data_IF_969576650791
#
_entry.id   IF_969576650791
#
_cell.length_a   1.000
_cell.length_b   1.000
_cell.length_c   1.000
_cell.angle_alpha   90.00
_cell.angle_beta   90.00
_cell.angle_gamma   90.00
#
_symmetry.space_group_name_H-M   'P 1'
#
loop_
_entity.id
_entity.type
_entity.pdbx_description
1 polymer ?
#
# COMPACT_ATOMS: atom_id res chain seq x y z
N UNK A 1 -14.78 47.49 74.76
CA UNK A 1 -14.04 46.84 75.82
C UNK A 1 -13.82 45.59 76.26
N UNK A 2 -12.81 45.53 76.36
CA UNK A 2 -11.87 43.91 76.82
C UNK A 2 -10.98 43.40 76.05
N UNK A 3 -9.33 44.21 76.41
CA UNK A 3 -8.16 43.89 76.55
C UNK A 3 -8.07 42.37 76.54
N UNK A 4 -7.20 41.76 76.49
CA UNK A 4 -6.50 41.01 77.17
C UNK A 4 -5.14 40.56 76.49
N UNK A 5 -4.18 40.73 76.72
CA UNK A 5 -2.66 40.88 76.36
C UNK A 5 -2.33 39.82 76.44
N UNK A 6 -1.19 37.96 75.64
CA UNK A 6 -1.13 37.21 76.11
C UNK A 6 0.40 37.21 75.72
N UNK A 7 1.18 36.88 76.21
CA UNK A 7 2.92 36.68 76.40
C UNK A 7 3.53 35.80 74.96
N UNK A 8 4.65 36.75 74.40
CA UNK A 8 5.00 35.72 73.71
C UNK A 8 6.37 34.86 74.74
N UNK A 9 6.87 33.61 74.00
CA UNK A 9 7.74 32.48 75.04
C UNK A 9 8.46 32.45 73.54
N UNK A 10 9.59 32.79 73.64
CA UNK A 10 10.22 32.03 72.52
C UNK A 10 11.29 30.85 72.71
N UNK A 11 11.35 30.16 72.15
CA UNK A 11 12.28 28.76 72.62
C UNK A 11 13.03 28.50 70.96
N UNK A 12 14.21 28.88 71.53
CA UNK A 12 15.44 28.56 70.60
C UNK A 12 15.55 27.05 70.32
N UNK A 13 15.38 26.48 69.05
CA UNK A 13 15.70 25.79 68.32
C UNK A 13 17.17 25.29 67.96
N UNK A 14 18.10 25.26 68.33
CA UNK A 14 19.19 24.41 67.71
C UNK A 14 19.47 24.09 66.70
N UNK A 15 19.43 24.36 65.37
CA UNK A 15 19.37 23.74 64.02
C UNK A 15 20.54 22.80 63.80
N UNK A 16 20.64 21.11 63.77
CA UNK A 16 21.47 20.50 63.19
C UNK A 16 21.33 20.37 61.69
N UNK A 17 23.01 20.61 61.35
CA UNK A 17 22.77 20.80 60.01
C UNK A 17 23.45 19.45 59.76
N UNK A 18 22.35 18.48 59.10
CA UNK A 18 23.43 17.03 58.45
C UNK A 18 23.15 17.72 57.50
N UNK A 19 24.85 17.22 57.05
CA UNK A 19 25.48 17.41 55.44
C UNK A 19 24.86 16.20 54.86
N UNK A 20 24.36 16.36 53.16
CA UNK A 20 24.12 15.75 52.21
C UNK A 20 25.01 14.48 51.98
N UNK A 21 24.65 13.70 52.05
CA UNK A 21 25.66 12.02 51.33
C UNK A 21 25.23 12.48 49.92
N UNK A 22 26.23 12.08 49.31
CA UNK A 22 26.75 12.27 47.85
C UNK A 22 25.84 10.58 47.20
N UNK A 23 24.74 12.06 46.53
CA UNK A 23 23.36 11.08 45.64
C UNK A 23 24.09 10.06 44.53
N UNK A 24 24.02 8.40 44.49
CA UNK A 24 23.87 7.79 43.58
C UNK A 24 23.37 8.21 42.45
N UNK A 25 24.07 9.04 41.28
CA UNK A 25 23.72 9.13 39.97
C UNK A 25 23.12 7.98 39.40
N UNK A 26 21.90 8.22 39.35
CA UNK A 26 21.02 7.09 38.63
C UNK A 26 21.37 7.88 37.12
N UNK A 27 21.85 6.66 36.31
CA UNK A 27 22.63 6.10 34.79
C UNK A 27 21.47 6.28 34.38
N UNK A 28 21.00 7.61 33.45
CA UNK A 28 19.71 8.19 32.94
C UNK A 28 20.18 6.78 31.78
N UNK A 29 19.02 5.93 31.58
CA UNK A 29 19.24 4.82 30.34
C UNK A 29 18.75 6.17 29.40
N UNK A 30 18.96 6.80 28.63
CA UNK A 30 19.12 7.12 27.03
C UNK A 30 18.18 5.86 26.44
N UNK A 31 17.24 6.00 26.43
CA UNK A 31 16.47 5.27 25.51
C UNK A 31 16.46 5.67 24.36
N UNK A 32 17.40 5.00 23.62
CA UNK A 32 17.62 5.15 22.04
C UNK A 32 16.32 5.13 21.50
N UNK A 33 15.97 6.33 20.78
CA UNK A 33 14.48 5.49 19.78
C UNK A 33 15.02 4.97 18.76
N UNK A 34 14.35 3.71 19.02
CA UNK A 34 14.25 2.61 18.01
C UNK A 34 14.58 2.97 16.65
N UNK A 35 14.75 3.05 15.87
CA UNK A 35 15.72 3.17 14.53
C UNK A 35 13.84 2.76 13.87
N UNK A 36 13.05 3.28 13.58
CA UNK A 36 12.20 3.00 13.14
C UNK A 36 12.49 3.32 11.86
N UNK A 37 12.27 2.11 10.91
CA UNK A 37 12.63 1.88 10.26
C UNK A 37 11.99 2.49 8.70
N UNK A 38 12.31 3.50 8.12
CA UNK A 38 11.65 4.29 7.06
C UNK A 38 11.07 3.55 6.25
N UNK A 39 9.50 3.21 5.99
CA UNK A 39 8.83 2.03 5.68
C UNK A 39 9.42 2.50 4.06
N UNK A 40 9.86 3.58 3.04
CA UNK A 40 10.22 3.35 1.90
C UNK A 40 11.49 2.96 1.76
N UNK A 41 12.43 3.21 2.93
CA UNK A 41 13.84 2.13 2.51
C UNK A 41 13.54 0.68 2.29
N UNK A 42 12.34 0.18 3.39
CA UNK A 42 11.92 -1.03 3.86
C UNK A 42 11.28 -2.02 2.59
N UNK A 43 10.75 -1.01 1.71
CA UNK A 43 10.40 -1.18 0.40
C UNK A 43 11.12 -1.42 -0.49
N UNK A 44 12.11 -0.56 -0.56
CA UNK A 44 13.10 -0.43 -2.04
C UNK A 44 13.71 -1.77 -1.81
N UNK A 45 14.24 -2.19 -0.18
CA UNK A 45 14.67 -3.31 0.17
C UNK A 45 14.03 -4.54 -0.06
N UNK A 46 13.30 -4.83 -0.29
CA UNK A 46 12.42 -5.82 -0.58
C UNK A 46 12.76 -6.69 -1.53
N UNK A 47 12.82 -7.94 -1.31
CA UNK A 47 13.14 -9.06 -2.27
C UNK A 47 12.44 -9.88 -3.05
N UNK A 48 11.01 -10.45 -2.21
CA UNK A 48 10.06 -10.79 -2.56
C UNK A 48 8.59 -10.18 -2.12
N UNK A 49 7.78 -10.45 -2.55
CA UNK A 49 6.05 -10.11 -2.58
C UNK A 49 5.13 -10.95 -2.99
N UNK A 50 3.92 -10.60 -2.04
CA UNK A 50 2.77 -11.55 -2.60
C UNK A 50 1.79 -10.75 -3.16
N UNK A 51 0.54 -11.71 -3.70
CA UNK A 51 -0.57 -10.92 -4.33
C UNK A 51 -1.67 -11.96 -4.09
N UNK A 52 -2.72 -11.12 -3.21
CA UNK A 52 -3.64 -11.97 -2.97
C UNK A 52 -5.14 -10.99 -2.78
N UNK A 53 -6.22 -10.99 -3.54
CA UNK A 53 -7.02 -10.42 -3.13
C UNK A 53 -8.65 -10.92 -2.95
N UNK A 54 -8.44 -11.91 -3.22
CA UNK A 54 -9.79 -13.40 -2.69
C UNK A 54 -9.53 -14.24 -1.86
N UNK A 55 -10.54 -14.28 -0.75
CA UNK A 55 -10.59 -15.48 0.14
C UNK A 55 -9.22 -15.01 1.00
N UNK A 56 -8.87 -13.71 1.56
CA UNK A 56 -7.84 -12.84 2.29
C UNK A 56 -8.22 -13.32 3.65
N UNK A 57 -7.46 -14.65 4.28
CA UNK A 57 -7.48 -15.56 5.67
C UNK A 57 -5.81 -14.85 6.03
N UNK A 58 -6.38 -13.99 7.40
CA UNK A 58 -4.84 -13.70 8.05
C UNK A 58 -4.09 -14.55 8.85
N UNK A 59 -5.16 -16.08 9.35
CA UNK A 59 -4.07 -16.56 9.92
C UNK A 59 -3.82 -18.06 8.52
N UNK A 60 -4.07 -17.62 7.17
CA UNK A 60 -3.34 -18.82 6.07
C UNK A 60 -1.85 -17.54 5.89
N UNK A 61 -2.09 -16.74 5.42
CA UNK A 61 -1.51 -15.49 4.62
C UNK A 61 0.06 -15.35 6.03
N UNK A 62 -0.26 -15.11 7.46
CA UNK A 62 0.47 -14.78 8.20
C UNK A 62 2.21 -16.04 8.00
N UNK A 63 1.55 -16.98 7.50
CA UNK A 63 2.61 -17.98 6.82
C UNK A 63 4.05 -17.91 6.14
N UNK A 64 3.12 -16.67 5.03
CA UNK A 64 4.30 -16.42 3.88
C UNK A 64 5.13 -16.00 3.83
N UNK A 65 6.55 -16.47 3.88
CA UNK A 65 7.40 -15.59 4.14
C UNK A 65 7.63 -14.21 2.64
N UNK A 66 7.12 -13.88 2.13
CA UNK A 66 7.34 -12.11 1.61
C UNK A 66 8.05 -11.30 2.83
N UNK A 67 8.64 -10.39 1.92
CA UNK A 67 9.26 -9.20 2.31
C UNK A 67 7.71 -8.15 2.87
N UNK A 68 6.75 -8.14 1.32
CA UNK A 68 5.42 -7.72 1.07
C UNK A 68 4.62 -7.89 0.68
N UNK A 69 3.73 -7.88 0.97
CA UNK A 69 2.13 -8.42 0.44
C UNK A 69 1.10 -7.12 0.36
N UNK A 70 0.16 -7.53 -1.07
CA UNK A 70 -0.33 -6.98 -1.32
C UNK A 70 -2.03 -7.56 -1.15
N UNK A 71 -3.15 -7.38 -0.78
CA UNK A 71 -4.04 -8.12 -0.17
C UNK A 71 -5.24 -6.65 -0.37
N UNK A 72 -6.23 -7.79 -0.66
CA UNK A 72 -7.91 -7.01 -0.29
C UNK A 72 -8.06 -5.93 1.44
N UNK A 73 -8.39 -4.63 1.94
CA UNK A 73 -8.92 -4.58 2.84
C UNK A 73 -9.29 -5.68 3.99
N UNK A 74 -10.53 -5.87 3.05
CA UNK A 74 -11.44 -7.30 3.82
C UNK A 74 -11.50 -8.54 3.45
N UNK A 75 -11.71 -9.72 3.70
CA UNK A 75 -11.62 -10.40 3.77
C UNK A 75 -12.25 -11.16 2.49
N UNK A 76 -13.35 -10.49 2.44
CA UNK A 76 -14.66 -10.53 1.15
C UNK A 76 -14.95 -9.71 0.55
N UNK A 77 -14.19 -8.66 0.36
CA UNK A 77 -14.56 -6.84 -0.40
C UNK A 77 -15.45 -6.18 0.78
N UNK A 78 -16.32 -6.58 1.26
CA UNK A 78 -17.56 -6.20 2.37
C UNK A 78 -16.68 -5.53 3.49
N UNK A 79 -17.75 -4.21 4.59
CA UNK A 79 -17.06 -3.47 5.08
C UNK A 79 -17.16 -4.48 6.40
N UNK A 80 -17.93 -5.41 6.49
CA UNK A 80 -18.37 -6.43 7.64
C UNK A 80 -17.27 -7.27 8.09
N UNK A 81 -16.37 -7.79 6.36
CA UNK A 81 -15.29 -8.63 7.00
C UNK A 81 -13.96 -7.76 7.07
N UNK A 82 -13.86 -6.60 6.63
CA UNK A 82 -12.57 -5.63 6.91
C UNK A 82 -11.70 -6.21 7.98
N UNK A 83 -10.39 -6.31 7.85
CA UNK A 83 -9.48 -6.78 8.28
C UNK A 83 -9.56 -5.41 9.80
N UNK A 84 -9.01 -6.02 10.92
CA UNK A 84 -8.92 -5.80 12.41
C UNK A 84 -7.43 -5.45 12.20
N UNK A 85 -7.16 -3.81 13.04
CA UNK A 85 -5.97 -4.05 13.04
C UNK A 85 -4.90 -5.07 13.89
N UNK A 86 -5.36 -5.46 14.41
CA UNK A 86 -4.86 -6.62 15.32
C UNK A 86 -4.55 -8.12 14.29
N UNK A 87 -5.70 -8.07 13.38
CA UNK A 87 -5.22 -8.85 11.65
C UNK A 87 -4.09 -8.61 10.93
N UNK A 88 -3.82 -6.79 10.84
CA UNK A 88 -3.01 -6.43 9.89
C UNK A 88 -1.51 -5.84 10.96
N UNK A 89 -1.46 -6.28 12.05
CA UNK A 89 -0.61 -6.09 13.31
C UNK A 89 0.51 -7.78 12.97
N UNK A 90 -0.69 -8.44 12.90
CA UNK A 90 -0.47 -10.05 12.73
C UNK A 90 0.33 -10.17 11.71
N UNK A 91 -0.30 -9.36 10.42
CA UNK A 91 0.64 -10.16 9.02
C UNK A 91 1.73 -9.30 8.30
N UNK A 92 2.13 -7.64 9.35
CA UNK A 92 3.11 -7.00 9.44
C UNK A 92 4.51 -7.99 9.90
N UNK A 93 4.23 -9.14 10.80
CA UNK A 93 5.28 -10.00 11.14
C UNK A 93 5.56 -11.57 10.31
N UNK A 94 6.96 -11.44 9.54
CA UNK A 94 7.29 -12.82 9.06
C UNK A 94 7.48 -13.91 9.85
N UNK A 95 7.33 -15.38 9.40
CA UNK A 95 7.58 -16.38 10.06
C UNK A 95 8.67 -16.72 10.66
N UNK A 96 9.50 -15.56 10.59
CA UNK A 96 10.96 -15.31 10.70
C UNK A 96 11.24 -14.47 12.04
N UNK A 97 10.03 -13.59 12.17
CA UNK A 97 10.05 -13.08 13.36
C UNK A 97 9.97 -11.33 12.71
N UNK A 98 11.03 -11.33 11.47
CA UNK A 98 11.20 -9.79 11.19
C UNK A 98 10.05 -9.02 9.99
N UNK A 99 9.95 -7.77 9.94
CA UNK A 99 8.78 -6.72 10.01
C UNK A 99 8.79 -6.97 8.05
N UNK A 100 7.03 -7.41 7.83
CA UNK A 100 6.83 -7.41 6.40
C UNK A 100 5.79 -6.04 6.61
N UNK A 101 5.81 -5.28 5.32
CA UNK A 101 5.72 -4.60 4.35
C UNK A 101 3.99 -4.82 3.97
N UNK A 102 2.58 -4.59 4.47
CA UNK A 102 1.67 -4.81 4.02
C UNK A 102 0.18 -3.96 3.63
N UNK A 103 0.36 -4.26 2.28
CA UNK A 103 -0.44 -2.64 1.51
C UNK A 103 -1.77 -3.27 1.16
N UNK A 104 -2.74 -2.03 1.30
CA UNK A 104 -4.38 -3.10 0.73
C UNK A 104 -3.87 -2.61 -0.19
N UNK A 105 -4.98 -3.43 -1.42
CA UNK A 105 -5.21 -3.16 -2.34
C UNK A 105 -6.60 -1.38 -2.61
N UNK A 106 -6.49 -0.94 -3.24
CA UNK A 106 -7.38 0.10 -3.66
C UNK A 106 -7.68 0.47 -5.00
N UNK A 107 -9.03 0.28 -5.63
CA UNK A 107 -8.94 0.92 -7.06
C UNK A 107 -9.80 1.79 -7.03
N UNK A 108 -9.05 3.22 -7.45
CA UNK A 108 -9.44 4.78 -7.51
C UNK A 108 -10.08 4.77 -8.96
N UNK A 109 -9.64 3.89 -9.91
CA UNK A 109 -10.87 4.68 -11.54
C UNK A 109 -11.91 3.36 -11.50
N UNK A 110 -12.06 2.16 -10.56
CA UNK A 110 -13.43 1.89 -10.93
C UNK A 110 -13.86 1.80 -9.76
N UNK A 111 -16.01 1.67 -9.47
CA UNK A 111 -16.24 1.87 -7.97
C UNK A 111 -16.75 0.23 -7.87
N UNK A 112 -16.41 -0.25 -7.15
CA UNK A 112 -16.83 -1.96 -7.11
C UNK A 112 -17.96 -2.22 -6.19
N UNK A 113 -19.09 -3.33 -6.55
CA UNK A 113 -20.13 -3.24 -6.19
C UNK A 113 -20.71 -3.50 -4.47
N UNK A 114 -19.84 -4.59 -4.48
CA UNK A 114 -19.67 -5.51 -3.29
C UNK A 114 -18.80 -4.26 -1.58
N UNK A 115 -18.14 -3.10 -2.14
CA UNK A 115 -17.65 -1.95 -1.03
C UNK A 115 -18.50 -1.24 -0.61
N UNK A 116 -17.95 -1.17 0.70
CA UNK A 116 -18.90 -0.27 1.63
C UNK A 116 -20.34 0.83 1.40
N UNK A 117 -19.44 1.66 0.25
CA UNK A 117 -19.38 3.28 -0.16
C UNK A 117 -20.51 2.43 -1.25
N UNK A 118 -20.77 1.24 -2.01
CA UNK A 118 -21.47 1.44 -2.74
C UNK A 118 -22.99 1.52 -2.47
N UNK A 119 -24.30 1.90 -3.46
CA UNK A 119 -25.77 1.59 -2.77
C UNK A 119 -26.52 0.90 -4.02
N UNK A 120 -27.07 0.12 -3.39
CA UNK A 120 -27.22 -0.85 -4.38
C UNK A 120 -28.45 -0.68 -5.44
N UNK A 121 -29.09 0.66 -5.52
CA UNK A 121 -29.87 0.99 -6.47
C UNK A 121 -29.07 2.21 -7.47
N UNK A 122 -27.59 2.30 -7.06
CA UNK A 122 -26.88 2.92 -8.18
C UNK A 122 -26.65 1.91 -9.47
N UNK A 123 -26.99 0.57 -9.39
CA UNK A 123 -26.85 -0.47 -10.73
C UNK A 123 -28.19 -0.80 -10.96
N UNK A 124 -29.10 0.01 -10.65
CA UNK A 124 -30.20 -0.26 -11.33
C UNK A 124 -30.28 0.54 -12.65
N UNK A 125 -31.47 -0.19 -13.86
CA UNK A 125 -30.93 -0.04 -15.05
C UNK A 125 -31.71 1.57 -15.40
N UNK A 126 -32.13 2.33 -14.93
CA UNK A 126 -32.59 3.68 -15.06
C UNK A 126 -31.70 4.73 -15.02
N UNK A 127 -30.49 4.47 -14.37
CA UNK A 127 -29.76 5.07 -14.06
C UNK A 127 -29.65 6.53 -13.64
N UNK A 128 -30.71 7.34 -13.48
CA UNK A 128 -31.47 8.49 -12.38
C UNK A 128 -31.18 8.55 -11.24
N UNK A 129 -30.57 7.08 -10.51
CA UNK A 129 -30.06 7.79 -8.90
C UNK A 129 -29.08 7.31 -9.05
N UNK A 130 -28.21 7.25 -9.95
CA UNK A 130 -26.81 7.05 -10.03
C UNK A 130 -26.09 8.08 -10.26
N UNK A 131 -24.60 8.18 -8.89
CA UNK A 131 -24.06 9.48 -9.05
C UNK A 131 -23.43 10.12 -10.17
N UNK A 132 -23.23 11.26 -10.48
CA UNK A 132 -22.26 11.91 -11.73
C UNK A 132 -21.27 11.37 -11.69
N UNK A 133 -20.59 10.83 -10.62
CA UNK A 133 -18.74 9.81 -11.15
C UNK A 133 -19.15 8.59 -11.13
N UNK A 134 -20.29 8.21 -11.51
CA UNK A 134 -20.66 6.84 -12.20
C UNK A 134 -20.10 6.58 -14.17
N UNK A 135 -19.08 5.80 -13.66
CA UNK A 135 -19.32 5.65 -15.41
C UNK A 135 -20.57 4.22 -15.78
N UNK A 136 -19.48 3.80 -17.12
CA UNK A 136 -20.08 2.17 -17.93
C UNK A 136 -19.29 0.69 -16.80
N UNK A 137 -20.49 0.08 -16.73
CA UNK A 137 -19.79 -1.06 -16.23
C UNK A 137 -18.58 -1.42 -16.94
N UNK A 138 -18.15 -2.31 -16.32
CA UNK A 138 -16.91 -2.94 -16.48
C UNK A 138 -17.01 -4.16 -17.49
N UNK A 139 -17.03 -4.31 -18.96
CA UNK A 139 -17.39 -5.87 -19.58
C UNK A 139 -16.34 -7.00 -19.28
N UNK A 140 -15.80 -7.12 -18.63
CA UNK A 140 -14.47 -8.15 -18.23
C UNK A 140 -14.92 -8.28 -16.76
N UNK A 141 -15.30 -7.18 -15.88
CA UNK A 141 -14.92 -7.61 -14.53
C UNK A 141 -16.69 -6.85 -14.22
N UNK A 142 -17.76 -7.68 -13.90
CA UNK A 142 -19.38 -7.30 -13.67
C UNK A 142 -19.13 -7.31 -12.19
N UNK A 143 -19.60 -5.71 -11.92
CA UNK A 143 -20.18 -5.64 -10.56
C UNK A 143 -19.00 -4.41 -10.64
N UNK A 144 -18.06 -4.08 -11.60
CA UNK A 144 -17.25 -3.05 -11.69
C UNK A 144 -17.68 -1.61 -12.79
N UNK A 145 -17.89 -0.61 -12.06
CA UNK A 145 -17.74 1.04 -12.90
C UNK A 145 -16.54 2.26 -13.07
N UNK A 146 -16.78 1.74 -14.11
CA UNK A 146 -15.76 3.04 -14.46
C UNK A 146 -16.16 4.06 -14.11
N UNK A 147 -15.25 5.02 -13.04
CA UNK A 147 -15.45 6.41 -12.70
C UNK A 147 -15.01 7.75 -13.64
N UNK A 148 -15.48 8.75 -12.83
CA UNK A 148 -14.93 10.31 -13.54
C UNK A 148 -14.26 10.34 -12.05
N UNK A 149 -13.38 10.19 -11.97
CA UNK A 149 -11.76 10.28 -10.98
C UNK A 149 -11.61 11.52 -10.40
N UNK A 150 -11.96 12.68 -11.37
CA UNK A 150 -11.86 14.11 -11.31
C UNK A 150 -12.74 14.82 -10.05
N UNK A 151 -14.01 14.08 -9.97
CA UNK A 151 -15.17 14.99 -9.29
C UNK A 151 -14.80 14.49 -7.62
N UNK A 152 -15.36 15.40 -7.13
CA UNK A 152 -14.94 15.51 -5.62
C UNK A 152 -16.12 14.48 -4.93
N UNK A 153 -16.78 14.10 -5.48
CA UNK A 153 -18.04 13.07 -4.51
C UNK A 153 -17.19 12.06 -4.90
N UNK A 154 -16.51 11.73 -6.01
CA UNK A 154 -15.64 10.24 -5.69
C UNK A 154 -14.91 9.93 -5.22
N UNK A 155 -13.76 11.57 -5.23
CA UNK A 155 -12.41 12.12 -4.23
C UNK A 155 -13.27 11.90 -2.36
N UNK A 156 -14.30 12.26 -2.50
CA UNK A 156 -14.29 11.98 -0.84
C UNK A 156 -14.67 10.53 -0.48
N UNK A 157 -14.73 9.92 -1.69
CA UNK A 157 -15.19 8.19 -1.14
C UNK A 157 -14.18 7.54 -1.06
N UNK A 158 -12.93 8.11 -1.93
CA UNK A 158 -11.93 7.37 -1.79
C UNK A 158 -10.57 8.07 -0.68
N UNK A 159 -10.74 9.65 -0.27
CA UNK A 159 -9.48 10.09 0.64
C UNK A 159 -10.21 11.23 0.92
N UNK A 160 -10.63 12.15 0.14
CA UNK A 160 -10.82 13.56 0.70
C UNK A 160 -12.18 13.86 1.71
N UNK A 161 -13.15 12.81 2.12
CA UNK A 161 -14.26 12.89 3.30
C UNK A 161 -13.51 12.54 4.19
N UNK A 162 -14.48 12.70 4.98
CA UNK A 162 -14.95 11.75 6.51
C UNK A 162 -15.19 10.49 6.55
N UNK A 163 -14.33 9.47 6.87
CA UNK A 163 -14.53 8.20 6.96
C UNK A 163 -14.10 7.90 5.17
N UNK A 164 -13.37 8.53 4.38
CA UNK A 164 -13.36 7.87 3.54
C UNK A 164 -12.19 6.50 3.43
N UNK A 165 -12.21 5.91 2.11
CA UNK A 165 -11.81 4.45 1.71
C UNK A 165 -10.50 4.34 2.42
N UNK A 166 -9.85 5.57 2.15
CA UNK A 166 -8.28 5.71 2.37
C UNK A 166 -7.84 5.69 4.79
N UNK A 167 -8.78 6.58 4.81
CA UNK A 167 -9.01 6.40 5.85
C UNK A 167 -9.31 5.19 6.76
N UNK A 168 -10.17 4.30 6.65
CA UNK A 168 -10.70 3.14 6.85
C UNK A 168 -9.09 2.33 6.83
N UNK A 169 -8.50 2.25 5.69
CA UNK A 169 -6.93 1.60 5.81
C UNK A 169 -6.08 2.03 6.26
N UNK A 170 -6.00 3.08 6.56
CA UNK A 170 -5.06 3.74 7.46
C UNK A 170 -5.45 3.57 9.08
N UNK A 171 -6.89 3.39 9.68
CA UNK A 171 -7.13 3.14 10.42
C UNK A 171 -6.88 1.70 11.05
N UNK A 172 -7.31 0.65 10.19
CA UNK A 172 -7.04 -0.60 10.09
C UNK A 172 -5.12 -1.13 9.95
N UNK A 173 -4.46 -0.64 9.94
CA UNK A 173 -3.03 -0.05 10.41
C UNK A 173 -2.00 -0.57 9.11
N UNK A 174 -2.85 -0.47 8.02
CA UNK A 174 -1.49 -1.14 6.41
C UNK A 174 -0.67 0.13 6.53
N UNK A 175 0.51 -0.55 5.71
CA UNK A 175 1.98 0.05 5.49
C UNK A 175 1.58 1.74 4.48
N UNK A 176 0.49 1.13 4.12
CA UNK A 176 0.44 1.71 2.59
C UNK A 176 -0.73 0.93 1.68
N UNK A 177 -0.78 1.49 0.30
CA UNK A 177 -1.87 0.75 -0.46
C UNK A 177 -1.18 0.95 -1.88
N UNK A 178 -2.07 0.07 -2.76
CA UNK A 178 -1.97 -0.65 -4.12
C UNK A 178 -2.68 -0.37 -4.52
N UNK A 179 -2.65 1.03 -5.49
CA UNK A 179 -3.47 1.66 -6.39
C UNK A 179 -3.98 0.90 -7.51
N UNK A 180 -5.38 0.28 -7.82
CA UNK A 180 -5.06 -0.12 -9.22
C UNK A 180 -6.10 0.95 -9.87
N UNK A 181 -6.53 0.27 -11.16
CA UNK A 181 -7.21 1.31 -12.33
C UNK A 181 -6.75 2.46 -12.29
N UNK A 182 -5.76 2.60 -12.35
CA UNK A 182 -4.62 3.77 -12.50
C UNK A 182 -5.13 4.41 -14.30
N UNK A 183 -5.29 2.82 -15.07
CA UNK A 183 -5.39 2.99 -16.31
C UNK A 183 -7.13 3.93 -17.04
N UNK A 184 -7.81 3.74 -15.80
CA UNK A 184 -8.86 4.34 -16.45
C UNK A 184 -9.07 5.88 -17.25
N UNK A 185 -7.95 6.24 -16.60
CA UNK A 185 -8.04 7.73 -17.91
C UNK A 185 -7.80 7.50 -19.08
N UNK A 186 -7.46 6.31 -19.51
CA UNK A 186 -7.21 5.94 -21.42
C UNK A 186 -8.69 5.62 -21.54
N UNK A 187 -9.95 5.24 -20.96
CA UNK A 187 -10.84 4.80 -21.33
C UNK A 187 -12.23 6.07 -21.04
N UNK A 188 -11.63 7.20 -20.08
CA UNK A 188 -11.87 8.04 -20.16
C UNK A 188 -11.56 9.81 -20.77
N UNK A 189 -10.62 9.39 -21.75
CA UNK A 189 -9.91 10.40 -23.07
C UNK A 189 -10.91 10.88 -23.81
N UNK A 190 -12.28 9.86 -23.98
CA UNK A 190 -13.20 10.59 -25.06
C UNK A 190 -13.89 11.66 -24.38
N UNK A 191 -14.26 11.08 -22.98
CA UNK A 191 -15.21 12.48 -22.12
C UNK A 191 -14.49 13.59 -21.63
N UNK A 192 -12.98 13.22 -21.37
CA UNK A 192 -12.01 14.65 -20.59
C UNK A 192 -10.69 14.52 -21.13
N UNK A 193 -10.94 15.43 -22.05
CA UNK A 193 -9.15 15.31 -22.60
C UNK A 193 -8.18 15.60 -21.99
N UNK A 194 -8.49 16.07 -20.54
CA UNK A 194 -7.56 16.22 -19.39
C UNK A 194 -7.34 14.90 -18.45
N UNK A 195 -7.90 13.67 -19.24
CA UNK A 195 -8.05 12.67 -17.61
C UNK A 195 -6.65 12.40 -17.48
N UNK A 196 -5.80 12.07 -18.48
CA UNK A 196 -4.31 11.56 -17.86
C UNK A 196 -3.79 12.27 -16.92
N UNK A 197 -3.44 14.21 -17.46
CA UNK A 197 -3.37 14.94 -16.39
C UNK A 197 -4.47 14.87 -14.77
N UNK A 198 -5.25 14.97 -14.94
CA UNK A 198 -6.35 14.89 -13.69
C UNK A 198 -6.32 13.20 -12.81
N UNK A 199 -6.02 12.16 -13.56
CA UNK A 199 -5.23 11.09 -12.39
C UNK A 199 -4.22 11.35 -11.59
N UNK A 200 -3.01 12.13 -12.50
CA UNK A 200 -2.19 11.94 -11.78
C UNK A 200 -2.18 13.40 -11.22
N UNK A 201 -3.05 14.44 -10.96
CA UNK A 201 -3.47 15.26 -9.85
C UNK A 201 -4.00 14.32 -8.58
N UNK A 202 -5.29 13.47 -8.90
CA UNK A 202 -5.97 12.52 -8.06
C UNK A 202 -5.00 11.72 -7.29
N UNK A 203 -3.80 11.37 -8.21
CA UNK A 203 -2.57 10.20 -7.62
C UNK A 203 -2.07 11.21 -6.06
N UNK A 204 -1.54 12.28 -7.09
CA UNK A 204 -0.84 13.17 -6.16
C UNK A 204 -1.13 13.58 -4.70
N UNK A 205 -2.53 13.77 -5.16
CA UNK A 205 -3.85 14.92 -3.89
C UNK A 205 -4.06 13.35 -2.61
N UNK A 206 -4.02 12.20 -3.06
CA UNK A 206 -4.40 11.37 -2.12
C UNK A 206 -3.22 10.82 -1.46
N UNK A 207 -1.80 10.85 -2.03
CA UNK A 207 -0.44 10.60 -1.35
C UNK A 207 -0.18 11.96 -0.32
N UNK A 208 -0.11 12.86 -0.73
CA UNK A 208 -0.57 13.89 -0.05
C UNK A 208 -1.69 13.71 1.54
N UNK A 209 -2.66 13.63 1.37
CA UNK A 209 -3.81 13.37 2.30
C UNK A 209 -2.54 12.04 3.37
N UNK A 210 -3.06 10.91 2.48
CA UNK A 210 -2.53 9.77 3.42
C UNK A 210 -0.98 9.97 4.08
N UNK A 211 -0.18 10.87 3.92
CA UNK A 211 0.90 10.88 4.04
C UNK A 211 1.08 11.98 5.53
N UNK A 212 -0.17 13.28 5.26
CA UNK A 212 -0.27 14.16 6.41
C UNK A 212 -1.16 13.22 7.54
N UNK A 213 -2.06 12.10 7.40
CA UNK A 213 -2.65 11.60 8.11
C UNK A 213 -1.52 10.63 9.07
N UNK A 214 -1.09 9.62 8.17
CA UNK A 214 0.61 8.42 8.61
C UNK A 214 1.45 8.88 7.87
N UNK A 215 2.40 9.72 8.61
CA UNK A 215 3.50 10.01 8.02
C UNK A 215 4.49 9.19 7.24
N UNK A 216 5.54 8.41 6.33
CA UNK A 216 5.49 7.58 5.81
C UNK A 216 4.24 6.38 5.32
N UNK A 217 3.23 6.79 4.98
CA UNK A 217 2.16 5.90 4.62
C UNK A 217 2.72 5.68 2.65
N UNK A 218 3.35 4.91 2.69
CA UNK A 218 3.60 3.71 1.26
C UNK A 218 2.10 4.09 -0.19
N UNK A 219 2.74 4.78 -1.27
CA UNK A 219 1.58 4.35 -2.26
C UNK A 219 2.24 3.62 -3.45
N UNK A 220 1.94 2.39 -3.56
CA UNK A 220 2.34 1.92 -4.83
C UNK A 220 1.04 1.50 -6.27
N UNK A 221 1.67 2.16 -7.39
CA UNK A 221 0.82 2.76 -8.26
C UNK A 221 0.69 1.25 -9.31
N UNK A 222 -0.04 0.90 -9.77
CA UNK A 222 -0.36 -0.57 -10.54
C UNK A 222 -0.15 0.26 -12.14
N UNK A 223 0.55 -0.72 -13.07
CA UNK A 223 0.57 -0.83 -14.86
C UNK A 223 1.43 0.85 -14.69
N UNK A 224 0.81 0.96 -16.12
CA UNK A 224 0.51 3.04 -17.13
C UNK A 224 2.27 3.10 -16.33
N UNK A 225 3.23 2.05 -17.10
CA UNK A 225 4.63 2.57 -16.61
C UNK A 225 4.67 4.29 -17.91
N UNK A 226 3.83 4.44 -18.93
CA UNK A 226 3.97 5.94 -19.56
C UNK A 226 3.51 7.34 -18.41
N UNK A 227 2.96 6.76 -17.10
CA UNK A 227 2.96 7.88 -16.26
C UNK A 227 4.12 8.48 -15.77
N UNK A 228 5.09 7.38 -15.87
CA UNK A 228 6.35 7.64 -14.94
C UNK A 228 7.29 8.57 -15.98
N UNK A 229 6.74 9.05 -16.94
CA UNK A 229 7.80 9.64 -18.01
C UNK A 229 7.25 11.61 -17.11
N UNK A 230 6.24 11.35 -16.09
CA UNK A 230 6.11 12.98 -15.43
C UNK A 230 6.58 12.61 -14.24
N UNK A 231 7.92 13.41 -13.98
CA UNK A 231 8.42 13.67 -12.44
C UNK A 231 7.58 13.82 -11.01
N UNK A 232 6.64 14.77 -11.52
CA UNK A 232 5.48 15.08 -10.25
C UNK A 232 4.93 13.52 -10.01
N UNK A 233 4.52 12.70 -10.76
CA UNK A 233 3.79 11.64 -10.33
C UNK A 233 4.24 10.61 -10.11
N UNK A 234 6.06 10.05 -10.74
CA UNK A 234 7.45 9.67 -9.84
C UNK A 234 7.61 9.69 -8.47
N UNK A 235 7.48 11.54 -7.96
CA UNK A 235 7.63 11.68 -6.50
C UNK A 235 6.61 11.69 -5.88
N UNK A 236 5.07 11.46 -5.95
CA UNK A 236 4.28 10.94 -5.40
C UNK A 236 3.65 9.73 -5.39
N UNK A 237 4.55 9.07 -5.57
CA UNK A 237 4.57 6.81 -5.45
C UNK A 237 5.64 6.80 -4.64
N UNK A 238 6.02 5.22 -4.16
CA UNK A 238 7.07 4.75 -3.45
C UNK A 238 7.52 3.77 -4.34
N UNK A 239 7.01 3.37 -5.13
CA UNK A 239 6.97 2.07 -5.88
C UNK A 239 5.83 1.73 -7.19
N UNK A 240 6.17 1.04 -8.15
CA UNK A 240 5.42 0.39 -9.42
C UNK A 240 4.82 -0.99 -9.41
N UNK A 241 3.61 -1.67 -9.35
CA UNK A 241 3.59 -3.00 -9.71
C UNK A 241 3.48 -2.77 -11.30
N UNK A 242 3.70 -4.04 -11.85
CA UNK A 242 3.62 -4.01 -13.18
C UNK A 242 3.04 -5.54 -13.65
N UNK A 243 1.98 -5.94 -14.08
CA UNK A 243 1.49 -7.10 -14.58
C UNK A 243 1.72 -7.41 -15.97
N UNK A 244 2.08 -8.76 -16.30
CA UNK A 244 1.87 -9.34 -17.61
C UNK A 244 2.74 -8.09 -18.45
N UNK A 245 4.52 -8.58 -17.61
CA UNK A 245 5.43 -7.60 -18.51
C UNK A 245 5.70 -8.48 -20.07
N UNK A 246 6.63 -9.74 -19.50
CA UNK A 246 6.90 -10.47 -19.92
C UNK A 246 5.96 -11.56 -21.00
N UNK A 247 4.58 -11.75 -20.30
CA UNK A 247 3.87 -12.90 -20.46
C UNK A 247 2.34 -12.00 -20.76
N UNK A 248 1.35 -12.72 -21.39
CA UNK A 248 0.40 -12.80 -21.27
C UNK A 248 -0.60 -11.45 -21.66
N UNK A 249 0.10 -10.73 -21.79
CA UNK A 249 -0.36 -9.03 -22.87
C UNK A 249 -1.72 -8.95 -23.01
N UNK A 250 -2.30 -10.36 -23.80
CA UNK A 250 -3.62 -11.22 -24.60
C UNK A 250 -3.99 -11.69 -23.10
N UNK A 251 -3.67 -11.90 -22.36
CA UNK A 251 -3.99 -12.60 -20.90
C UNK A 251 -4.30 -14.09 -21.24
N UNK A 252 -3.43 -15.07 -22.29
CA UNK A 252 -3.19 -16.41 -22.59
C UNK A 252 -1.75 -16.68 -22.51
N UNK A 253 -0.86 -16.08 -21.51
CA UNK A 253 0.20 -17.07 -21.19
C UNK A 253 1.01 -16.88 -22.03
N UNK A 254 1.19 -16.07 -23.25
CA UNK A 254 2.06 -16.21 -24.49
C UNK A 254 3.11 -15.06 -24.16
N UNK A 255 4.27 -15.11 -24.71
CA UNK A 255 5.41 -14.01 -24.75
C UNK A 255 4.46 -12.60 -25.26
N UNK A 256 4.99 -11.32 -24.39
CA UNK A 256 4.60 -10.21 -25.14
C UNK A 256 5.70 -10.08 -26.15
N UNK A 257 5.24 -8.97 -26.74
CA UNK A 257 5.90 -8.22 -27.88
C UNK A 257 7.22 -7.89 -27.52
N UNK A 258 8.18 -8.25 -27.83
CA UNK A 258 9.47 -7.67 -27.35
C UNK A 258 9.70 -5.95 -27.85
N UNK A 259 9.15 -5.16 -28.63
CA UNK A 259 9.58 -3.76 -28.64
C UNK A 259 8.53 -3.37 -27.90
N UNK A 260 7.33 -3.84 -27.04
CA UNK A 260 7.05 -3.53 -26.00
C UNK A 260 7.51 -3.69 -24.57
N UNK A 261 7.71 -4.96 -24.86
CA UNK A 261 8.65 -5.10 -23.41
C UNK A 261 9.53 -4.37 -23.10
N UNK A 262 10.21 -4.19 -24.45
CA UNK A 262 11.44 -3.09 -24.15
C UNK A 262 11.17 -1.33 -23.99
N UNK A 263 10.43 -0.98 -24.38
CA UNK A 263 9.56 0.31 -23.96
C UNK A 263 9.05 0.10 -22.92
N UNK A 264 8.48 -0.91 -22.10
CA UNK A 264 7.69 -0.91 -21.27
C UNK A 264 8.84 -1.12 -19.82
N UNK A 265 10.05 -1.32 -20.58
CA UNK A 265 10.89 -2.04 -19.25
C UNK A 265 12.07 -0.58 -19.24
N UNK A 266 11.89 0.61 -20.66
CA UNK A 266 12.73 1.75 -20.70
C UNK A 266 12.22 2.78 -19.58
N UNK A 267 10.48 2.86 -19.34
CA UNK A 267 10.25 3.59 -18.65
C UNK A 267 10.30 2.95 -17.08
N UNK A 268 10.16 1.57 -17.07
CA UNK A 268 10.24 1.35 -15.72
C UNK A 268 11.60 1.76 -14.72
N UNK A 269 12.46 1.61 -15.69
CA UNK A 269 13.62 2.21 -15.26
C UNK A 269 13.50 3.66 -14.95
N UNK A 270 13.34 3.79 -14.92
CA UNK A 270 13.49 5.62 -14.70
C UNK A 270 12.74 5.71 -13.32
N UNK A 271 11.95 4.50 -12.75
CA UNK A 271 11.86 4.60 -11.07
C UNK A 271 12.87 3.60 -10.13
N UNK A 272 13.22 2.67 -11.20
CA UNK A 272 14.38 2.04 -10.78
C UNK A 272 15.94 3.38 -10.36
N UNK A 273 15.90 3.70 -11.42
CA UNK A 273 16.86 5.28 -11.26
C UNK A 273 16.79 6.00 -10.17
N UNK A 274 15.58 6.34 -9.53
CA UNK A 274 15.24 7.15 -8.33
C UNK A 274 14.99 6.07 -7.15
N UNK A 275 15.69 4.81 -7.35
CA UNK A 275 16.02 3.85 -6.31
C UNK A 275 14.56 3.81 -5.35
N UNK A 276 13.14 3.50 -6.69
CA UNK A 276 12.29 2.88 -6.14
C UNK A 276 12.18 1.78 -6.88
N UNK A 277 11.18 0.97 -6.30
CA UNK A 277 11.07 -0.95 -6.45
C UNK A 277 10.15 -0.54 -7.35
N UNK A 278 10.38 -1.83 -8.56
CA UNK A 278 9.35 -2.53 -10.09
C UNK A 278 9.14 -3.72 -9.12
N UNK A 279 7.64 -4.16 -8.94
CA UNK A 279 7.02 -5.44 -8.82
C UNK A 279 6.24 -5.90 -9.65
N UNK A 280 7.50 -7.00 -10.06
CA UNK A 280 6.13 -7.67 -11.17
C UNK A 280 5.56 -8.44 -11.09
N UNK A 281 4.38 -8.83 -11.66
CA UNK A 281 3.49 -10.52 -11.87
C UNK A 281 3.42 -11.06 -13.00
N UNK A 282 4.03 -11.82 -13.10
CA UNK A 282 3.39 -12.96 -14.40
C UNK A 282 2.38 -14.22 -13.84
N UNK A 283 1.55 -14.06 -14.64
CA UNK A 283 0.67 -15.52 -14.66
C UNK A 283 0.89 -16.36 -15.16
N UNK A 284 1.92 -17.17 -14.62
CA UNK A 284 2.05 -18.46 -15.54
C UNK A 284 2.59 -19.69 -15.02
N UNK A 285 2.07 -21.10 -15.79
CA UNK A 285 1.55 -21.82 -14.71
C UNK A 285 3.16 -23.11 -14.98
N UNK A 286 3.30 -23.16 -16.25
CA UNK A 286 4.92 -23.98 -16.25
C UNK A 286 6.08 -23.24 -16.00
N UNK A 287 6.51 -24.29 -14.77
CA UNK A 287 7.94 -24.32 -14.01
C UNK A 287 9.37 -23.54 -14.78
N UNK A 288 8.78 -23.90 -16.12
CA UNK A 288 10.58 -23.61 -16.97
C UNK A 288 10.27 -21.92 -17.41
N UNK A 289 8.49 -21.72 -17.59
CA UNK A 289 8.68 -20.57 -18.02
C UNK A 289 8.71 -19.50 -16.85
N UNK A 290 8.35 -19.79 -15.44
CA UNK A 290 8.15 -19.00 -14.64
C UNK A 290 9.88 -18.64 -13.93
N UNK A 291 10.76 -19.83 -14.13
CA UNK A 291 12.36 -19.70 -13.96
C UNK A 291 12.91 -18.56 -15.40
N UNK A 292 12.28 -18.95 -16.78
CA UNK A 292 12.69 -17.84 -17.35
C UNK A 292 12.06 -16.32 -17.10
N UNK A 293 10.94 -16.39 -16.77
CA UNK A 293 10.80 -14.97 -16.45
C UNK A 293 11.27 -14.64 -15.35
N UNK A 294 11.17 -15.15 -14.26
CA UNK A 294 12.17 -14.74 -13.04
C UNK A 294 13.30 -13.96 -13.40
N UNK A 295 14.34 -15.49 -13.59
CA UNK A 295 15.78 -14.54 -14.55
C UNK A 295 15.79 -13.00 -15.04
N UNK A 296 15.15 -12.89 -16.20
CA UNK A 296 14.36 -12.28 -16.84
C UNK A 296 14.26 -10.79 -15.95
N UNK A 297 13.27 -11.08 -14.91
CA UNK A 297 12.73 -9.92 -14.39
C UNK A 297 13.58 -9.44 -13.58
N UNK A 298 14.61 -10.45 -12.85
CA UNK A 298 15.91 -9.88 -11.84
C UNK A 298 16.85 -9.12 -13.03
N UNK A 299 17.23 -9.29 -14.02
CA UNK A 299 18.21 -8.92 -14.85
C UNK A 299 17.47 -7.76 -14.90
N UNK A 300 16.41 -7.07 -15.04
CA UNK A 300 16.36 -5.72 -15.53
C UNK A 300 16.25 -5.47 -13.62
N UNK A 301 16.49 -5.34 -12.58
CA UNK A 301 16.60 -5.08 -11.28
C UNK A 301 15.35 -5.15 -10.71
N UNK A 302 13.71 -6.03 -11.22
CA UNK A 302 12.48 -6.02 -10.49
C UNK A 302 12.34 -7.19 -9.48
N UNK A 303 11.38 -6.72 -8.70
CA UNK A 303 11.09 -7.86 -7.76
C UNK A 303 9.71 -8.89 -8.39
N UNK A 304 10.17 -10.00 -9.24
CA UNK A 304 9.02 -10.77 -9.69
C UNK A 304 8.44 -11.24 -8.36
N UNK A 305 7.43 -11.97 -8.81
CA UNK A 305 6.63 -12.59 -8.12
C UNK A 305 5.69 -13.09 -9.28
N UNK A 306 4.93 -14.96 -8.99
CA UNK A 306 3.93 -15.36 -9.98
C UNK A 306 2.78 -15.89 -9.35
N UNK A 307 1.72 -15.62 -9.80
CA UNK A 307 0.07 -15.67 -8.97
C UNK A 307 -0.28 -16.25 -10.12
N UNK A 308 -1.45 -16.70 -9.75
CA UNK A 308 -2.67 -17.24 -10.35
C UNK A 308 -3.51 -15.76 -10.62
N UNK A 309 -4.23 -16.05 -11.45
CA UNK A 309 -4.85 -14.62 -12.07
C UNK A 309 -6.51 -14.09 -11.67
N UNK A 310 -6.86 -15.33 -10.39
CA UNK A 310 -7.91 -15.11 -9.65
C UNK A 310 -7.26 -14.68 -8.04
N UNK A 311 -6.17 -14.67 -8.02
CA UNK A 311 -5.92 -13.96 -7.03
C UNK A 311 -6.44 -14.08 -5.86
N UNK A 312 -6.49 -15.64 -5.60
CA UNK A 312 -7.45 -16.01 -4.52
C UNK A 312 -6.33 -17.09 -3.52
N UNK A 313 -5.20 -16.61 -3.88
CA UNK A 313 -4.08 -17.73 -2.66
C UNK A 313 -2.70 -16.79 -2.93
N UNK A 314 -2.19 -17.03 -2.49
CA UNK A 314 -0.52 -16.89 -2.89
C UNK A 314 0.33 -18.22 -2.77
N UNK A 315 1.09 -17.93 -3.99
CA UNK A 315 1.95 -18.93 -4.78
C UNK A 315 3.29 -18.64 -4.05
N UNK A 316 3.71 -19.77 -2.27
CA UNK A 316 4.63 -19.62 -1.63
C UNK A 316 5.74 -20.49 -2.11
N UNK A 317 5.21 -21.38 -3.11
CA UNK A 317 6.66 -22.48 -3.73
C UNK A 317 7.52 -22.11 -4.77
N UNK A 318 7.00 -20.88 -4.90
CA UNK A 318 7.55 -19.94 -6.23
C UNK A 318 8.82 -19.81 -5.81
N UNK A 319 9.16 -19.35 -4.42
CA UNK A 319 10.03 -18.06 -4.45
C UNK A 319 11.34 -18.84 -4.48
N UNK A 320 12.66 -17.97 -4.92
CA UNK A 320 13.83 -18.56 -4.62
C UNK A 320 14.20 -19.45 -3.76
N UNK A 321 15.03 -20.29 -3.81
CA UNK A 321 15.28 -21.07 -2.25
C UNK A 321 16.40 -20.28 -1.72
N UNK A 322 16.32 -20.05 -0.63
CA UNK A 322 16.98 -18.88 0.26
C UNK A 322 18.41 -19.49 0.31
N UNK A 323 18.88 -20.53 0.21
CA UNK A 323 19.98 -21.48 0.09
C UNK A 323 21.01 -21.39 -1.34
N UNK A 324 20.28 -20.95 -2.25
CA UNK A 324 20.82 -20.80 -3.55
C UNK A 324 21.49 -19.36 -3.16
N UNK A 325 22.64 -19.32 -3.71
CA UNK A 325 23.46 -18.00 -3.64
C UNK A 325 23.36 -17.76 -5.08
N UNK A 326 23.74 -16.58 -5.08
CA UNK A 326 23.88 -16.14 -6.49
C UNK A 326 25.27 -16.55 -7.26
N UNK A 327 25.23 -18.01 -7.61
CA UNK A 327 26.28 -18.28 -8.58
C UNK A 327 27.08 -17.10 -8.91
N UNK A 328 28.73 -17.14 -7.80
CA UNK A 328 30.16 -15.72 -8.47
C UNK A 328 30.02 -16.10 -9.88
N UNK A 329 30.05 -15.57 -11.07
CA UNK A 329 30.72 -15.17 -12.14
C UNK A 329 32.10 -14.39 -11.99
#
# INVERSE_FOLDING_TARGET
MCSTKCLVAAVAISSLVLAPLPGAQRASTEVIPSTASNPARQLAAAKSWGYQLQNVDPDTIEAAPYDMIVIDYSRDGSDALALTADDVAKLQVKPDGERRIVLAYLSIGEAETYRYYWKWYWGWFFGALAPGWRGRQNSEWRGNYGVRYWQQDWQNIIFSGTDSYLDRIINAGFDGVYLDKVDEYVDMAKQNPNARADMIVFIKALAERARSRKPGFLIVSQNREGLLTEQHYRAAIDGLGKEDLLYGEDKNQRPSDPESIKDNVARLKLLTAERKPVFAVEYLDAPQEIERARKRLLDYGFVPTFADRALDRMRIGDLPDPSQKPGKK
#
